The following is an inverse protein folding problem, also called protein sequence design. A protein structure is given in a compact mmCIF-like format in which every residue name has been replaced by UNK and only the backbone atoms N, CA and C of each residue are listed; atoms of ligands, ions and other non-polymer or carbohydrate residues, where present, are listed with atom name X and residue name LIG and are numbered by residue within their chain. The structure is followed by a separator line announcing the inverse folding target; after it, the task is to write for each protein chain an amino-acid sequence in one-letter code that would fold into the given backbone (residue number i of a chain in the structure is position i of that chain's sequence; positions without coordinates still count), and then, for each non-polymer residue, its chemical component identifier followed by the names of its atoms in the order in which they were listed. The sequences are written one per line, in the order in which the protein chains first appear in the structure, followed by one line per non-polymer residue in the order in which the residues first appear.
data_IF_090729498496
#
_entry.id   IF_090729498496
#
_cell.length_a   1.000
_cell.length_b   1.000
_cell.length_c   1.000
_cell.angle_alpha   90.00
_cell.angle_beta   90.00
_cell.angle_gamma   90.00
#
_symmetry.space_group_name_H-M   'P 1'
#
loop_
_entity.id
_entity.type
_entity.pdbx_description
1 polymer ?
#
# COMPACT_ATOMS: atom_id res chain seq x y z
N UNK A 1 -11.93 14.79 -23.74
CA UNK A 1 -13.03 13.37 -23.08
C UNK A 1 -12.33 12.06 -22.53
N UNK A 2 -10.77 12.80 -21.86
CA UNK A 2 -10.32 11.62 -20.80
C UNK A 2 -10.21 11.26 -19.26
N UNK A 3 -10.35 13.23 -19.26
CA UNK A 3 -10.97 13.08 -17.22
C UNK A 3 -12.16 12.36 -17.27
N UNK A 4 -13.34 12.39 -17.32
CA UNK A 4 -14.24 11.73 -17.04
C UNK A 4 -14.09 10.37 -16.84
N UNK A 5 -13.61 9.12 -18.12
CA UNK A 5 -13.32 7.47 -17.72
C UNK A 5 -12.23 7.48 -16.68
N UNK A 6 -11.33 8.21 -16.32
CA UNK A 6 -10.11 8.00 -15.37
C UNK A 6 -11.15 8.18 -13.91
N UNK A 7 -11.79 9.22 -13.77
CA UNK A 7 -12.29 9.62 -12.54
C UNK A 7 -13.12 8.29 -12.21
N UNK A 8 -13.86 8.05 -13.04
CA UNK A 8 -15.19 7.08 -12.67
C UNK A 8 -14.91 5.84 -12.53
N UNK A 9 -13.55 5.25 -13.10
CA UNK A 9 -12.82 4.47 -13.20
C UNK A 9 -12.15 3.98 -11.30
N UNK A 10 -11.60 5.24 -10.98
CA UNK A 10 -11.30 5.29 -9.68
C UNK A 10 -12.62 5.11 -8.44
N UNK A 11 -13.40 6.06 -9.14
CA UNK A 11 -14.47 5.63 -8.41
C UNK A 11 -15.36 3.67 -7.95
N UNK A 12 -15.07 3.54 -9.70
CA UNK A 12 -15.56 2.14 -9.59
C UNK A 12 -14.59 1.11 -8.47
N UNK A 13 -13.03 1.52 -8.71
CA UNK A 13 -12.60 0.52 -7.93
C UNK A 13 -12.41 0.83 -6.65
N UNK A 14 -12.56 2.51 -5.98
CA UNK A 14 -12.98 2.48 -4.40
C UNK A 14 -14.59 1.72 -4.30
N UNK A 15 -15.51 1.78 -4.95
CA UNK A 15 -16.97 1.20 -4.64
C UNK A 15 -16.64 -0.21 -4.84
N UNK A 16 -15.69 -1.07 -5.37
CA UNK A 16 -15.47 -2.47 -5.12
C UNK A 16 -15.02 -2.82 -4.12
N UNK A 17 -14.06 -2.06 -3.88
CA UNK A 17 -12.93 -2.00 -2.15
C UNK A 17 -14.46 -2.11 -1.09
N UNK A 18 -14.76 -1.12 -1.04
CA UNK A 18 -16.06 -1.35 0.32
C UNK A 18 -17.42 -2.23 -0.12
N UNK A 19 -17.64 -2.57 -0.99
CA UNK A 19 -18.50 -3.03 -1.57
C UNK A 19 -18.26 -4.50 -0.52
N UNK A 20 -17.47 -5.07 -0.66
CA UNK A 20 -17.79 -6.39 -0.01
C UNK A 20 -18.18 -6.39 1.19
N UNK A 21 -17.69 -5.29 2.17
CA UNK A 21 -17.49 -4.95 3.79
C UNK A 21 -19.04 -4.30 4.14
N UNK A 22 -19.47 -3.51 3.06
CA UNK A 22 -21.03 -3.20 3.48
C UNK A 22 -21.91 -4.18 3.16
N UNK A 23 -21.97 -4.85 1.87
CA UNK A 23 -22.48 -5.86 1.65
C UNK A 23 -22.67 -6.92 3.22
N UNK A 24 -21.84 -7.28 4.04
CA UNK A 24 -21.73 -8.24 4.65
C UNK A 24 -22.50 -7.54 6.28
N UNK A 25 -22.20 -6.45 6.18
CA UNK A 25 -22.52 -5.84 7.43
C UNK A 25 -24.39 -5.24 7.63
N UNK A 26 -24.39 -5.16 6.34
CA UNK A 26 -25.97 -5.08 5.49
C UNK A 26 -26.43 -5.97 5.93
N UNK A 27 -26.22 -7.59 5.15
CA UNK A 27 -26.89 -8.84 5.16
C UNK A 27 -26.89 -9.33 6.81
N UNK A 28 -25.80 -8.78 7.55
CA UNK A 28 -25.78 -9.53 9.34
C UNK A 28 -26.35 -8.55 9.53
N UNK A 29 -27.07 -7.06 9.66
CA UNK A 29 -28.51 -6.15 10.11
C UNK A 29 -29.28 -6.76 9.66
N UNK A 30 -29.30 -7.55 8.80
CA UNK A 30 -31.03 -7.92 8.59
C UNK A 30 -31.24 -8.97 8.61
N UNK A 31 -30.18 -10.15 9.16
CA UNK A 31 -29.92 -11.12 9.87
C UNK A 31 -30.22 -11.29 10.65
N UNK A 32 -29.61 -10.53 11.45
CA UNK A 32 -30.28 -9.58 12.76
C UNK A 32 -31.46 -9.83 13.50
N UNK A 33 -32.38 -8.82 12.55
CA UNK A 33 -33.53 -8.17 12.38
C UNK A 33 -34.56 -9.39 12.04
N UNK A 34 -34.61 -10.57 11.15
CA UNK A 34 -35.50 -11.10 10.96
C UNK A 34 -35.10 -12.63 11.30
N UNK A 35 -34.12 -13.06 12.07
CA UNK A 35 -33.97 -14.29 12.31
C UNK A 35 -33.56 -14.53 13.52
N UNK A 36 -33.25 -13.76 14.30
CA UNK A 36 -32.86 -13.94 15.60
C UNK A 36 -33.89 -13.34 16.16
N UNK A 37 -34.37 -13.83 17.41
CA UNK A 37 -35.58 -13.53 18.29
C UNK A 37 -35.17 -12.99 18.95
N UNK A 38 -36.13 -11.72 19.26
CA UNK A 38 -35.49 -10.44 20.45
C UNK A 38 -35.41 -11.67 21.61
N UNK A 39 -34.34 -10.76 22.46
CA UNK A 39 -33.88 -11.06 23.59
C UNK A 39 -33.04 -12.20 23.60
N UNK A 40 -32.02 -12.82 22.31
CA UNK A 40 -31.17 -13.53 22.28
C UNK A 40 -29.67 -13.29 22.85
N UNK A 41 -29.73 -11.63 22.41
CA UNK A 41 -28.48 -10.52 22.65
C UNK A 41 -28.64 -9.68 23.74
N UNK A 42 -27.64 -9.17 24.45
CA UNK A 42 -27.58 -7.84 25.64
C UNK A 42 -28.00 -6.74 24.69
N UNK A 43 -28.82 -6.06 25.10
CA UNK A 43 -29.29 -4.95 24.76
C UNK A 43 -28.40 -3.87 23.82
N UNK A 44 -26.96 -4.67 24.11
CA UNK A 44 -25.81 -3.26 23.70
C UNK A 44 -25.65 -4.18 22.51
N UNK A 45 -26.26 -4.87 21.82
CA UNK A 45 -25.53 -5.73 20.23
C UNK A 45 -26.64 -5.77 19.35
N UNK A 46 -27.61 -4.78 19.67
CA UNK A 46 -29.17 -4.62 18.85
C UNK A 46 -28.55 -3.14 18.27
N UNK A 47 -28.08 -3.57 16.67
CA UNK A 47 -28.37 -2.10 15.59
C UNK A 47 -29.49 -1.89 15.61
N UNK A 48 -29.93 -0.13 15.82
CA UNK A 48 -31.27 0.31 15.38
C UNK A 48 -31.38 0.77 13.69
N UNK A 49 -32.69 1.14 13.58
CA UNK A 49 -32.42 1.53 11.56
C UNK A 49 -31.78 2.95 11.68
N UNK A 50 -31.60 3.38 12.72
CA UNK A 50 -30.62 4.90 12.31
C UNK A 50 -29.00 4.49 12.52
N UNK A 51 -28.71 3.28 13.16
CA UNK A 51 -26.99 2.68 13.12
C UNK A 51 -27.08 2.56 11.81
N UNK A 52 -28.18 1.65 10.98
CA UNK A 52 -27.92 1.38 9.41
C UNK A 52 -28.09 2.58 8.58
N UNK A 53 -28.66 3.90 8.73
CA UNK A 53 -28.39 4.65 8.02
C UNK A 53 -27.08 5.72 8.03
N UNK A 54 -26.30 5.59 9.66
CA UNK A 54 -25.49 6.27 9.75
C UNK A 54 -24.31 5.44 9.03
N UNK A 55 -24.36 3.79 9.11
CA UNK A 55 -23.40 3.22 8.26
C UNK A 55 -23.39 3.47 6.93
N UNK A 56 -24.54 2.79 6.37
CA UNK A 56 -24.76 3.33 4.60
C UNK A 56 -24.46 4.73 4.52
N UNK A 57 -24.61 6.00 4.92
CA UNK A 57 -24.29 7.48 5.42
C UNK A 57 -22.49 7.50 5.08
N UNK A 58 -21.85 6.88 5.85
CA UNK A 58 -20.73 6.69 6.62
C UNK A 58 -19.90 6.36 5.14
N UNK A 59 -20.09 5.23 4.73
CA UNK A 59 -19.62 4.49 3.62
C UNK A 59 -19.64 5.26 2.17
N UNK A 60 -21.05 5.69 2.08
CA UNK A 60 -20.95 6.36 0.79
C UNK A 60 -20.12 7.39 0.75
N UNK A 61 -19.15 8.17 2.61
CA UNK A 61 -18.83 8.86 2.54
C UNK A 61 -17.11 8.56 2.15
N UNK A 62 -17.01 7.39 2.61
CA UNK A 62 -15.90 7.04 2.50
C UNK A 62 -15.64 6.54 1.30
N UNK A 63 -16.27 5.96 0.27
CA UNK A 63 -15.94 5.97 -0.64
C UNK A 63 -16.01 7.24 -1.55
N UNK A 64 -16.24 8.12 -2.01
CA UNK A 64 -16.09 9.45 -2.11
C UNK A 64 -14.78 9.56 -1.66
N UNK A 65 -13.98 10.02 -0.10
CA UNK A 65 -13.01 10.32 0.36
C UNK A 65 -12.13 9.41 -0.53
N UNK A 66 -12.08 8.12 -0.85
CA UNK A 66 -10.96 7.25 -1.06
C UNK A 66 -11.25 7.46 -2.24
N UNK A 67 -11.87 8.11 -3.12
CA UNK A 67 -11.88 7.89 -4.64
C UNK A 67 -11.21 9.33 -5.21
N UNK A 68 -11.14 10.22 -4.70
CA UNK A 68 -10.26 11.45 -4.28
C UNK A 68 -9.00 11.64 -3.48
N UNK A 69 -8.99 10.02 -2.75
CA UNK A 69 -7.58 10.86 -2.10
C UNK A 69 -6.79 9.64 -3.11
N UNK A 70 -7.49 8.77 -3.60
CA UNK A 70 -6.90 7.90 -5.07
C UNK A 70 -6.41 8.47 -5.63
N UNK A 71 -7.04 9.22 -6.46
CA UNK A 71 -6.97 10.40 -7.71
C UNK A 71 -5.64 11.30 -6.78
N UNK A 72 -5.55 11.95 -5.73
CA UNK A 72 -4.45 13.02 -5.55
C UNK A 72 -3.34 12.20 -5.55
N UNK A 73 -3.43 11.22 -5.14
CA UNK A 73 -1.89 10.81 -4.16
C UNK A 73 -1.34 10.61 -5.66
N UNK A 74 -1.69 9.13 -6.34
CA UNK A 74 -1.50 8.85 -7.82
C UNK A 74 -0.72 10.26 -8.75
N UNK A 75 -2.15 10.91 -9.11
CA UNK A 75 -1.27 12.31 -9.79
C UNK A 75 -0.03 12.98 -9.33
N UNK A 76 0.08 12.83 -8.13
CA UNK A 76 1.27 13.42 -7.46
C UNK A 76 2.46 13.15 -6.77
N UNK A 77 1.97 11.71 -6.62
CA UNK A 77 2.95 10.51 -6.09
C UNK A 77 3.99 10.56 -7.38
N UNK A 78 3.72 10.08 -8.41
CA UNK A 78 4.01 9.35 -9.29
C UNK A 78 4.98 10.81 -10.28
N UNK A 79 4.35 11.85 -9.98
CA UNK A 79 5.08 12.94 -10.98
C UNK A 79 6.13 13.03 -9.69
N UNK A 80 5.96 13.09 -8.57
CA UNK A 80 7.39 13.11 -7.57
C UNK A 80 7.71 12.40 -7.61
N UNK A 81 7.59 10.86 -7.75
CA UNK A 81 8.48 9.81 -7.77
C UNK A 81 9.51 9.89 -9.13
N UNK A 82 8.58 10.48 -10.51
CA UNK A 82 9.65 10.36 -11.44
C UNK A 82 10.50 11.71 -11.41
N UNK A 83 9.86 12.14 -11.21
CA UNK A 83 11.11 14.21 -10.43
C UNK A 83 12.46 13.50 -9.98
N UNK A 84 12.47 12.68 -8.77
CA UNK A 84 12.93 12.73 -8.10
C UNK A 84 14.36 11.79 -8.60
N UNK A 85 13.61 10.41 -9.23
CA UNK A 85 14.25 8.82 -9.74
C UNK A 85 14.96 9.43 -11.33
N UNK A 86 14.62 10.73 -11.57
CA UNK A 86 15.62 11.24 -12.54
C UNK A 86 16.39 11.70 -12.08
N UNK A 87 16.14 12.76 -11.52
CA UNK A 87 17.61 13.64 -10.80
C UNK A 87 18.27 13.02 -10.25
N UNK A 88 18.04 11.51 -9.52
CA UNK A 88 19.20 11.32 -8.24
C UNK A 88 20.35 10.64 -9.66
N UNK A 89 19.86 9.85 -10.35
CA UNK A 89 20.56 8.98 -11.28
C UNK A 89 21.17 9.96 -12.56
N UNK A 90 21.16 11.51 -12.59
CA UNK A 90 22.31 12.73 -13.31
C UNK A 90 23.27 12.64 -12.03
N UNK A 91 23.28 12.22 -10.58
CA UNK A 91 24.17 12.28 -9.65
C UNK A 91 25.59 11.40 -9.88
N UNK A 92 26.87 11.64 -10.26
CA UNK A 92 27.48 10.64 -10.20
C UNK A 92 27.96 9.69 -9.29
N UNK A 93 27.79 10.07 -8.30
CA UNK A 93 27.93 9.41 -6.91
C UNK A 93 26.87 8.62 -6.23
N UNK A 94 27.56 7.10 -6.03
CA UNK A 94 26.42 6.30 -6.03
C UNK A 94 26.00 6.09 -4.60
N UNK A 95 27.12 6.60 -3.72
CA UNK A 95 26.79 6.83 -2.36
C UNK A 95 25.83 7.41 -2.12
N UNK A 96 25.54 8.81 -2.50
CA UNK A 96 24.28 10.17 -2.12
C UNK A 96 23.18 9.31 -2.84
N UNK A 97 22.91 8.44 -4.18
CA UNK A 97 22.20 7.61 -4.96
C UNK A 97 21.41 6.81 -3.39
N UNK A 98 22.48 5.53 -3.00
CA UNK A 98 21.94 4.89 -2.14
C UNK A 98 21.37 5.85 -1.15
N UNK A 99 22.04 6.74 -0.37
CA UNK A 99 21.43 7.32 0.70
C UNK A 99 20.20 8.00 0.87
N UNK A 100 20.09 8.89 -0.48
CA UNK A 100 19.07 9.36 -0.68
C UNK A 100 17.79 8.32 -0.76
N UNK A 101 17.72 7.33 -1.50
CA UNK A 101 16.80 6.16 -1.58
C UNK A 101 16.56 5.74 -0.64
N UNK A 102 17.15 5.27 0.36
CA UNK A 102 16.88 4.70 1.21
C UNK A 102 16.14 5.68 2.22
N UNK A 103 16.67 6.99 2.44
CA UNK A 103 15.62 7.89 3.29
C UNK A 103 14.20 8.25 2.75
N UNK A 104 13.92 8.20 1.11
CA UNK A 104 12.91 8.26 0.84
C UNK A 104 11.86 7.25 0.73
N UNK A 105 12.32 6.00 0.63
CA UNK A 105 11.94 4.63 1.21
C UNK A 105 11.10 4.90 2.47
N UNK A 106 12.15 5.26 3.71
CA UNK A 106 11.84 5.56 4.95
C UNK A 106 10.58 6.43 4.90
N UNK A 107 10.71 7.55 4.32
CA UNK A 107 10.00 8.79 4.83
C UNK A 107 8.35 8.28 3.81
N UNK A 108 8.47 7.86 2.56
CA UNK A 108 7.16 8.00 1.89
C UNK A 108 6.44 6.59 2.71
N UNK A 109 6.67 5.30 3.83
CA UNK A 109 6.38 4.56 4.04
C UNK A 109 5.94 4.69 5.47
N UNK A 110 6.56 5.97 6.08
CA UNK A 110 6.21 6.93 7.24
C UNK A 110 4.86 7.25 6.85
N UNK A 111 4.75 8.01 5.77
CA UNK A 111 3.42 8.81 5.13
C UNK A 111 2.00 8.11 5.25
N UNK A 112 2.76 7.01 5.13
CA UNK A 112 1.20 6.08 4.13
C UNK A 112 0.10 5.89 5.42
N UNK A 113 -1.05 6.44 5.81
CA UNK A 113 -2.09 6.55 6.63
C UNK A 113 -2.89 4.95 6.82
N UNK A 114 -2.01 4.22 5.62
CA UNK A 114 -2.61 2.76 6.27
C UNK A 114 -1.89 1.80 7.43
N UNK A 115 -0.93 2.30 7.51
CA UNK A 115 0.49 2.27 8.26
C UNK A 115 -0.03 2.63 9.45
N UNK A 116 -0.51 3.94 9.66
CA UNK A 116 -1.09 4.32 10.82
C UNK A 116 -1.66 3.47 11.98
N UNK A 117 -3.10 3.05 11.13
CA UNK A 117 -4.03 2.58 11.50
C UNK A 117 -3.64 1.10 11.58
N UNK A 118 -3.14 0.15 11.04
CA UNK A 118 -2.82 -0.90 11.06
C UNK A 118 -1.70 -0.73 12.65
N UNK A 119 -0.76 0.25 13.05
CA UNK A 119 0.11 0.38 13.96
C UNK A 119 -1.02 0.35 15.26
N UNK A 120 -2.09 1.34 15.39
CA UNK A 120 -2.54 1.43 16.70
C UNK A 120 -3.41 0.75 16.60
N UNK A 121 -3.33 -0.58 15.92
CA UNK A 121 -4.39 -1.78 16.26
C UNK A 121 -3.72 -2.97 17.33
N UNK A 122 -2.19 -3.11 16.94
CA UNK A 122 -1.37 -3.59 17.96
C UNK A 122 -0.78 -3.13 18.75
N UNK A 123 -1.35 -3.57 20.03
CA UNK A 123 -0.81 -3.10 21.30
C UNK A 123 0.08 -2.56 21.85
N UNK A 124 1.22 -2.30 20.88
CA UNK A 124 2.69 -1.97 20.34
C UNK A 124 2.61 -0.18 20.58
N UNK A 125 3.79 0.07 20.80
CA UNK A 125 3.96 1.80 20.18
C UNK A 125 4.24 1.42 18.76
N UNK A 126 3.01 2.55 18.51
CA UNK A 126 2.77 2.53 16.93
C UNK A 126 4.04 2.92 16.64
N UNK A 127 5.00 4.42 16.92
CA UNK A 127 6.45 4.59 16.01
C UNK A 127 7.34 3.60 15.95
N UNK A 128 7.35 2.36 17.37
CA UNK A 128 8.18 1.13 16.54
C UNK A 128 7.71 0.73 15.51
N UNK A 129 6.32 0.31 15.12
CA UNK A 129 6.01 -0.85 14.44
C UNK A 129 6.44 0.12 13.21
N UNK A 130 5.79 1.63 12.88
CA UNK A 130 6.25 2.05 12.07
C UNK A 130 7.82 2.40 11.16
N UNK A 131 8.56 2.71 12.03
CA UNK A 131 9.99 3.09 12.10
C UNK A 131 10.88 1.70 11.27
N UNK A 132 10.31 0.42 12.04
CA UNK A 132 10.72 -0.76 11.81
C UNK A 132 10.29 -1.46 10.57
N UNK A 133 8.90 -1.02 10.09
CA UNK A 133 8.28 -1.57 8.66
C UNK A 133 9.09 -0.22 7.88
N UNK A 134 9.32 0.99 7.93
CA UNK A 134 10.07 1.70 7.10
C UNK A 134 10.87 1.42 6.85
N UNK A 135 12.13 1.39 7.84
CA UNK A 135 13.26 0.94 7.63
C UNK A 135 13.41 -0.46 6.75
N UNK A 136 12.84 -1.11 6.94
CA UNK A 136 12.86 -2.23 5.83
C UNK A 136 12.37 -2.29 4.37
N UNK A 137 11.27 -1.10 4.10
CA UNK A 137 11.20 -0.78 3.40
C UNK A 137 12.03 -0.20 2.24
N UNK A 138 12.69 0.89 3.19
CA UNK A 138 14.09 1.84 3.02
C UNK A 138 15.15 1.10 2.22
N UNK A 139 15.32 -0.24 3.14
CA UNK A 139 16.69 -1.10 2.63
C UNK A 139 16.23 -1.80 1.56
N UNK A 140 15.00 -2.60 1.28
CA UNK A 140 14.84 -3.24 0.21
C UNK A 140 14.89 -2.23 -0.92
N UNK A 141 14.31 -0.94 -0.90
CA UNK A 141 14.32 0.03 -1.57
C UNK A 141 15.90 0.48 -2.65
N UNK A 142 16.76 0.20 -1.39
CA UNK A 142 18.16 0.17 -2.25
C UNK A 142 18.50 -0.91 -1.99
N UNK A 143 18.04 -1.78 -2.48
CA UNK A 143 18.51 -3.36 -2.28
C UNK A 143 17.76 -3.44 -4.26
N UNK A 144 16.38 -3.22 -4.29
CA UNK A 144 15.58 -2.97 -5.81
C UNK A 144 16.86 -2.05 -6.58
N UNK A 145 16.88 -0.67 -6.18
CA UNK A 145 18.10 -0.11 -6.60
C UNK A 145 19.25 -0.52 -7.55
N UNK A 146 19.58 -1.02 -6.50
CA UNK A 146 21.04 -1.41 -6.74
C UNK A 146 21.16 -2.60 -8.00
N UNK A 147 19.95 -3.05 -7.42
CA UNK A 147 19.62 -4.50 -8.81
C UNK A 147 19.37 -3.72 -9.54
N UNK A 148 19.01 -2.75 -10.27
CA UNK A 148 18.63 -1.92 -11.14
C UNK A 148 19.96 -1.71 -11.94
N UNK A 149 21.28 -1.10 -11.15
CA UNK A 149 22.44 -0.50 -11.29
C UNK A 149 22.84 -1.94 -12.08
N UNK A 150 22.92 -2.61 -11.74
CA UNK A 150 23.40 -3.82 -12.37
C UNK A 150 23.07 -5.27 -12.94
N UNK A 151 21.97 -4.70 -13.60
CA UNK A 151 20.99 -5.21 -14.21
C UNK A 151 20.93 -6.82 -13.91
N UNK A 152 20.44 -6.99 -12.71
CA UNK A 152 20.24 -8.68 -12.09
C UNK A 152 18.79 -9.18 -12.24
N UNK A 153 18.96 -10.35 -13.00
CA UNK A 153 17.13 -10.86 -13.29
C UNK A 153 16.45 -10.73 -11.83
N UNK A 154 15.07 -10.28 -12.11
CA UNK A 154 14.58 -9.99 -11.62
C UNK A 154 13.48 -11.04 -10.73
N UNK A 155 13.40 -12.39 -11.78
CA UNK A 155 12.78 -14.08 -11.17
C UNK A 155 13.93 -14.57 -9.97
N UNK A 156 15.00 -14.48 -10.45
CA UNK A 156 16.27 -14.65 -9.09
C UNK A 156 16.16 -14.12 -7.97
N UNK A 157 16.38 -12.87 -7.80
CA UNK A 157 15.93 -11.93 -6.66
C UNK A 157 14.52 -11.90 -5.90
N UNK A 158 13.16 -12.33 -6.92
CA UNK A 158 12.14 -12.29 -6.13
C UNK A 158 12.32 -14.10 -5.45
N UNK A 159 12.52 -14.73 -6.35
CA UNK A 159 13.43 -15.85 -5.50
C UNK A 159 13.62 -16.39 -4.02
N UNK A 160 14.94 -15.38 -4.63
CA UNK A 160 15.69 -15.41 -3.34
C UNK A 160 15.15 -15.16 -2.36
N UNK A 161 14.51 -13.53 -1.93
CA UNK A 161 13.58 -13.02 -1.17
C UNK A 161 12.83 -13.68 -0.60
N UNK A 162 11.53 -14.30 -1.47
CA UNK A 162 11.10 -15.24 -1.29
C UNK A 162 10.74 -16.58 0.00
N UNK A 163 11.85 -17.20 -0.77
CA UNK A 163 12.68 -18.16 0.07
C UNK A 163 13.04 -17.93 1.02
N UNK A 164 13.90 -16.79 1.35
CA UNK A 164 14.42 -16.41 2.86
C UNK A 164 12.99 -15.87 3.72
N UNK A 165 12.06 -14.98 2.85
CA UNK A 165 10.84 -14.98 3.98
C UNK A 165 10.09 -16.13 4.19
N UNK A 166 10.32 -17.14 3.62
CA UNK A 166 9.33 -18.28 4.09
C UNK A 166 10.34 -18.95 4.46
N UNK A 167 11.64 -18.99 4.73
CA UNK A 167 12.90 -19.63 5.96
C UNK A 167 12.45 -19.16 7.21
N UNK A 168 12.21 -17.53 7.40
CA UNK A 168 12.01 -16.86 8.40
C UNK A 168 10.72 -17.01 9.59
N UNK A 169 9.65 -17.85 8.83
CA UNK A 169 8.87 -18.15 9.58
C UNK A 169 9.04 -19.05 10.52
N UNK A 170 10.00 -20.14 10.58
CA UNK A 170 9.94 -21.32 10.88
C UNK A 170 11.29 -20.25 12.28
N UNK A 171 11.60 -19.64 12.32
CA UNK A 171 12.41 -18.66 13.13
C UNK A 171 11.55 -17.59 13.86
N UNK A 172 10.65 -17.33 13.85
CA UNK A 172 9.84 -15.87 13.82
C UNK A 172 8.55 -16.67 14.76
N UNK A 173 8.37 -15.99 16.24
CA UNK A 173 7.38 -16.02 16.83
C UNK A 173 5.93 -16.29 15.88
N UNK A 174 4.91 -16.77 15.86
CA UNK A 174 4.12 -17.39 15.81
C UNK A 174 3.28 -15.92 15.43
N UNK A 175 3.23 -15.54 17.20
CA UNK A 175 2.23 -14.74 17.45
C UNK A 175 2.41 -13.28 16.62
N UNK A 176 3.70 -13.12 16.20
CA UNK A 176 4.18 -11.97 14.99
C UNK A 176 3.98 -12.36 13.53
N UNK A 177 3.30 -13.48 13.15
CA UNK A 177 3.06 -14.09 11.70
C UNK A 177 2.14 -12.94 10.75
N UNK A 178 1.11 -13.35 11.26
CA UNK A 178 0.23 -12.04 10.89
C UNK A 178 0.55 -10.26 11.03
N UNK A 179 0.76 -10.12 11.62
CA UNK A 179 1.26 -9.20 11.67
C UNK A 179 2.50 -8.36 10.57
N UNK A 180 3.43 -9.44 10.75
CA UNK A 180 4.26 -9.63 9.53
C UNK A 180 4.11 -9.44 7.98
N UNK A 181 2.88 -10.63 7.74
CA UNK A 181 2.55 -10.33 6.38
C UNK A 181 1.78 -9.29 6.28
N UNK A 182 0.60 -9.03 7.04
CA UNK A 182 -0.33 -8.09 7.05
C UNK A 182 0.63 -6.38 6.62
N UNK A 183 1.47 -6.34 7.49
CA UNK A 183 2.34 -4.91 7.18
C UNK A 183 3.00 -4.64 5.96
N UNK A 184 3.08 -6.74 4.99
CA UNK A 184 3.80 -6.12 4.22
C UNK A 184 2.24 -5.35 3.66
N UNK A 185 0.81 -6.25 3.29
CA UNK A 185 0.06 -5.50 2.57
C UNK A 185 -0.30 -4.45 2.64
N UNK A 186 -0.05 -3.89 4.14
CA UNK A 186 -0.97 -2.02 4.22
C UNK A 186 0.47 -1.37 3.77
N UNK A 187 1.88 -1.86 3.85
CA UNK A 187 2.90 -0.65 3.02
C UNK A 187 2.48 -0.58 1.10
N UNK A 188 1.81 -1.55 0.82
CA UNK A 188 1.51 -1.19 -0.49
C UNK A 188 0.18 -0.49 -0.94
N UNK A 189 0.10 0.49 0.08
CA UNK A 189 -1.00 1.56 -0.30
C UNK A 189 -1.06 2.61 -1.25
N UNK A 190 -2.15 3.89 -1.35
CA UNK A 190 -2.23 4.58 -2.22
C UNK A 190 -1.42 5.83 -2.64
N UNK A 191 -0.08 5.64 -1.41
CA UNK A 191 0.61 6.86 -1.55
C UNK A 191 2.37 5.98 -2.20
N UNK A 192 2.95 5.21 -1.15
CA UNK A 192 4.01 4.37 -1.44
C UNK A 192 3.84 3.92 -3.09
N UNK A 193 3.11 3.14 -3.47
CA UNK A 193 2.71 2.64 -4.54
C UNK A 193 3.17 3.50 -5.99
N UNK A 194 2.47 4.76 -6.15
CA UNK A 194 2.43 5.22 -7.09
C UNK A 194 3.61 6.00 -6.92
N UNK A 195 3.86 6.42 -5.79
CA UNK A 195 6.09 6.83 -5.94
C UNK A 195 6.91 6.17 -6.29
N UNK A 196 6.99 4.77 -5.87
CA UNK A 196 7.66 3.75 -6.21
C UNK A 196 7.62 3.50 -7.72
N UNK A 197 6.35 3.49 -8.48
CA UNK A 197 6.66 3.30 -9.82
C UNK A 197 7.02 4.58 -10.60
N UNK A 198 6.64 5.46 -10.28
CA UNK A 198 7.19 7.24 -10.44
C UNK A 198 8.97 7.01 -10.83
N UNK A 199 9.04 6.63 -9.43
CA UNK A 199 10.43 6.54 -9.23
C UNK A 199 11.07 5.66 -10.52
N UNK A 200 10.54 4.64 -9.94
CA UNK A 200 11.56 3.50 -11.08
C UNK A 200 11.17 4.04 -12.40
N UNK A 201 10.44 4.42 -12.72
CA UNK A 201 10.12 5.24 -13.91
C UNK A 201 11.15 6.45 -14.22
N UNK A 202 11.27 7.16 -13.25
CA UNK A 202 12.40 8.10 -13.58
C UNK A 202 14.12 7.51 -13.80
N UNK A 203 14.01 6.46 -12.77
CA UNK A 203 15.54 5.98 -12.60
C UNK A 203 15.35 5.48 -14.48
N UNK A 204 14.46 4.40 -14.92
CA UNK A 204 14.80 3.82 -16.17
C UNK A 204 15.04 5.09 -17.29
N UNK A 205 14.18 5.86 -17.36
CA UNK A 205 13.74 7.13 -18.33
C UNK A 205 15.67 7.81 -18.51
N UNK A 206 16.40 7.89 -17.37
CA UNK A 206 17.32 8.38 -17.34
C UNK A 206 18.63 7.80 -17.89
N UNK A 207 18.51 6.85 -18.10
CA UNK A 207 19.50 5.73 -18.74
C UNK A 207 19.94 5.60 -20.20
N UNK A 208 18.75 6.05 -20.71
CA UNK A 208 18.21 6.28 -22.21
C UNK A 208 18.78 4.53 -22.61
N UNK A 209 18.04 3.79 -21.95
CA UNK A 209 18.39 2.03 -22.89
C UNK A 209 16.86 2.19 -23.03
N UNK A 210 16.67 1.71 -24.63
CA UNK A 210 15.53 1.60 -25.94
C UNK A 210 15.29 0.07 -25.64
N UNK A 211 15.82 -0.74 -24.59
CA UNK A 211 15.49 -1.83 -24.43
C UNK A 211 14.65 -2.46 -23.62
N UNK A 212 13.50 -3.03 -23.83
CA UNK A 212 12.26 -3.25 -23.01
C UNK A 212 13.08 -4.34 -21.60
N UNK A 213 14.38 -4.46 -21.60
CA UNK A 213 14.51 -4.90 -20.41
C UNK A 213 14.51 -3.74 -19.11
N UNK A 214 14.23 -2.32 -19.74
CA UNK A 214 14.19 -1.42 -18.25
C UNK A 214 12.88 -1.56 -17.59
N UNK A 215 11.97 -1.50 -18.55
CA UNK A 215 10.66 -1.53 -18.01
C UNK A 215 10.07 -2.77 -17.13
N UNK A 216 10.77 -3.80 -17.54
CA UNK A 216 10.96 -5.14 -16.68
C UNK A 216 11.08 -4.88 -15.20
N UNK A 217 12.30 -3.99 -15.18
CA UNK A 217 13.26 -3.59 -13.89
C UNK A 217 12.41 -3.48 -12.58
N UNK A 218 11.31 -3.00 -12.68
CA UNK A 218 10.55 -2.86 -11.45
C UNK A 218 9.17 -2.91 -10.84
N UNK A 219 8.97 -4.48 -12.19
CA UNK A 219 7.71 -5.13 -11.80
C UNK A 219 6.54 -4.24 -13.02
N UNK A 220 7.08 -3.56 -13.93
CA UNK A 220 6.08 -2.39 -14.63
C UNK A 220 5.61 -3.80 -15.75
N UNK A 221 5.63 -4.74 -15.89
CA UNK A 221 5.16 -5.46 -16.80
C UNK A 221 4.61 -6.51 -16.37
#
# INVERSE_FOLDING_TARGET
MGNWRYWAGKFWGSLIAALPITAVIVVFFFAMRFWIPAGTFEAKFVLTDADLFVFLGSSAAIILGMTFFNVGTESSMTEVGQLIGGSLLKKKNLFFVIAMTFILGVLVTIAEPDLSVLSGQIGINSWVIILTIGLGVGVFLVIGVIRVFFKKNLKIFFLTFYALAFALIYIINPRFLPICFDSGGVTTGPVTVPFLLGFGLGLSATRGSNNADSDASFGLT
#
